data_IF_607560757172
#
_entry.id   IF_607560757172
#
_cell.length_a   1.000
_cell.length_b   1.000
_cell.length_c   1.000
_cell.angle_alpha   90.00
_cell.angle_beta   90.00
_cell.angle_gamma   90.00
#
_symmetry.space_group_name_H-M   'P 1'
#
loop_
_entity.id
_entity.type
_entity.pdbx_description
1 polymer ?
#
# COMPACT_ATOMS: atom_id res chain seq x y z
N UNK A 1 -25.44 -14.73 -8.67
CA UNK A 1 -25.34 -13.32 -8.17
C UNK A 1 -26.55 -13.22 -7.42
N UNK A 2 -26.48 -13.21 -5.67
CA UNK A 2 -27.49 -13.40 -4.97
C UNK A 2 -28.54 -11.89 -4.47
N UNK A 3 -29.15 -11.52 -4.76
CA UNK A 3 -29.98 -10.27 -4.42
C UNK A 3 -29.95 -10.24 -3.09
N UNK A 4 -29.36 -8.79 -2.39
CA UNK A 4 -29.92 -8.88 -0.54
C UNK A 4 -31.00 -8.80 -0.65
N UNK A 5 -31.79 -10.26 -0.07
CA UNK A 5 -33.11 -9.66 0.70
C UNK A 5 -33.09 -8.64 1.87
N UNK A 6 -33.98 -8.10 2.01
CA UNK A 6 -34.06 -6.56 2.72
C UNK A 6 -34.50 -7.37 4.36
N UNK A 7 -34.10 -8.61 4.67
CA UNK A 7 -34.50 -8.80 5.74
C UNK A 7 -33.14 -9.31 6.72
N UNK A 8 -32.10 -9.51 6.39
CA UNK A 8 -31.24 -9.59 7.01
C UNK A 8 -30.35 -8.04 8.00
N UNK A 9 -30.40 -7.66 8.97
CA UNK A 9 -30.15 -6.94 9.62
C UNK A 9 -28.97 -6.07 9.06
N UNK A 10 -28.71 -5.72 7.78
CA UNK A 10 -27.20 -5.49 7.13
C UNK A 10 -26.49 -4.23 8.07
N UNK A 11 -26.27 -5.21 9.29
CA UNK A 11 -24.83 -4.02 10.60
C UNK A 11 -24.08 -4.04 9.54
N UNK A 12 -23.99 -2.22 9.50
CA UNK A 12 -23.23 -1.22 9.35
C UNK A 12 -21.48 -1.73 9.81
N UNK A 13 -20.28 -2.33 9.03
CA UNK A 13 -19.68 -3.02 10.21
C UNK A 13 -18.71 -1.89 10.55
N UNK A 14 -18.92 -2.61 12.12
CA UNK A 14 -18.00 -1.18 12.82
C UNK A 14 -16.73 -0.81 12.07
N UNK A 15 -16.22 0.75 12.26
CA UNK A 15 -15.16 1.67 11.70
C UNK A 15 -14.30 0.69 12.74
N UNK A 16 -13.00 -0.24 11.53
CA UNK A 16 -12.10 -0.84 12.38
C UNK A 16 -10.97 0.14 11.90
N UNK A 17 -9.90 0.53 12.77
CA UNK A 17 -8.52 1.86 12.40
C UNK A 17 -7.89 0.95 11.40
N UNK A 18 -7.56 1.60 10.50
CA UNK A 18 -7.08 1.67 9.10
C UNK A 18 -5.34 1.52 9.50
N UNK A 19 -4.88 0.49 9.05
CA UNK A 19 -3.10 0.58 9.15
C UNK A 19 -2.66 0.74 7.80
N UNK A 20 -2.23 1.79 7.45
CA UNK A 20 -2.09 2.03 6.40
C UNK A 20 -0.55 1.76 5.88
N UNK A 21 -0.15 0.93 4.33
CA UNK A 21 1.30 0.19 4.32
C UNK A 21 1.53 0.70 2.74
N UNK A 22 2.67 1.33 2.59
CA UNK A 22 2.96 1.98 1.68
C UNK A 22 4.27 1.65 0.70
N UNK A 23 4.49 0.49 -0.39
CA UNK A 23 5.15 0.30 -0.33
C UNK A 23 6.40 1.15 -1.24
N UNK A 24 7.91 2.00 -1.19
CA UNK A 24 8.13 2.45 -1.88
C UNK A 24 9.69 2.02 -2.33
N UNK A 25 10.45 2.33 -3.51
CA UNK A 25 11.66 2.30 -4.32
C UNK A 25 12.52 3.73 -4.13
N UNK A 26 11.42 4.46 -4.51
CA UNK A 26 12.51 5.64 -4.32
C UNK A 26 11.34 6.91 -4.22
N UNK A 27 12.48 8.20 -3.83
CA UNK A 27 11.29 9.47 -3.09
C UNK A 27 10.95 10.25 -4.48
N UNK A 28 9.80 9.64 -5.08
CA UNK A 28 9.16 10.49 -6.46
C UNK A 28 7.77 11.28 -5.92
N UNK A 29 7.42 11.82 -7.28
CA UNK A 29 6.25 12.39 -6.88
C UNK A 29 5.18 11.76 -6.62
N UNK A 30 5.41 10.39 -7.46
CA UNK A 30 3.94 9.60 -7.42
C UNK A 30 3.99 8.80 -5.59
N UNK A 31 5.49 8.47 -5.24
CA UNK A 31 5.58 7.81 -3.96
C UNK A 31 4.97 9.12 -3.09
N UNK A 32 5.08 10.45 -3.62
CA UNK A 32 4.60 11.19 -2.19
C UNK A 32 3.29 11.62 -1.84
N UNK A 33 2.73 11.44 -3.38
CA UNK A 33 1.29 11.47 -3.84
C UNK A 33 0.47 9.82 -3.20
N UNK A 34 1.35 9.01 -2.85
CA UNK A 34 0.42 7.63 -2.41
C UNK A 34 0.84 7.77 -0.62
N UNK A 35 1.84 8.48 -0.35
CA UNK A 35 2.12 8.91 1.37
C UNK A 35 0.94 9.79 1.96
N UNK A 36 0.59 11.00 0.98
CA UNK A 36 -0.02 11.88 1.28
C UNK A 36 -1.56 11.17 1.34
N UNK A 37 -1.73 10.63 -0.03
CA UNK A 37 -2.78 9.71 0.60
C UNK A 37 -3.41 8.88 1.83
N UNK A 38 -2.15 7.92 1.84
CA UNK A 38 -2.27 7.06 3.10
C UNK A 38 -2.40 7.83 3.97
N UNK A 39 -1.32 8.59 4.58
CA UNK A 39 -1.79 9.52 5.79
C UNK A 39 -3.28 10.24 6.21
N UNK A 40 -4.39 10.43 4.88
CA UNK A 40 -5.81 10.60 5.04
C UNK A 40 -6.72 9.84 5.35
N UNK A 41 -6.31 8.54 4.68
CA UNK A 41 -7.28 7.71 5.15
C UNK A 41 -6.89 6.97 5.96
N UNK A 42 -5.71 6.57 6.89
CA UNK A 42 -4.84 5.78 8.08
C UNK A 42 -4.24 6.57 9.02
N UNK A 43 -4.71 6.22 10.36
CA UNK A 43 -3.98 6.79 11.51
C UNK A 43 -2.84 6.28 11.54
N UNK A 44 -2.29 5.11 11.40
CA UNK A 44 -1.19 4.53 11.28
C UNK A 44 -0.39 3.74 9.60
N UNK A 45 0.77 4.42 10.06
CA UNK A 45 1.15 4.26 8.68
C UNK A 45 2.84 3.35 8.51
N UNK A 46 3.11 2.53 8.08
CA UNK A 46 4.35 1.71 7.60
C UNK A 46 4.51 1.90 5.92
N UNK A 47 5.77 2.30 6.12
CA UNK A 47 6.37 2.72 4.61
C UNK A 47 7.05 1.16 4.33
N UNK A 48 7.40 0.49 3.68
CA UNK A 48 7.88 -0.34 3.19
C UNK A 48 8.89 0.01 2.11
N UNK A 49 9.82 -0.20 2.50
CA UNK A 49 11.18 0.53 1.68
C UNK A 49 11.78 -1.00 1.08
N UNK A 50 11.17 -0.81 -0.25
CA UNK A 50 11.99 -1.97 -1.32
C UNK A 50 13.12 -1.79 -1.61
N UNK A 51 13.79 -2.96 -1.51
CA UNK A 51 15.54 -3.02 -2.10
C UNK A 51 15.76 -2.24 -3.33
N UNK A 52 16.42 -0.85 -3.10
CA UNK A 52 17.36 -0.16 -4.16
C UNK A 52 18.62 0.58 -3.41
N UNK A 53 18.78 1.39 -4.73
CA UNK A 53 20.10 1.54 -4.25
C UNK A 53 20.76 2.53 -3.37
N UNK A 54 19.75 3.23 -2.81
CA UNK A 54 20.28 4.32 -1.30
C UNK A 54 18.81 4.15 -0.43
N UNK A 55 18.45 3.01 0.33
CA UNK A 55 17.72 3.02 1.15
C UNK A 55 17.65 3.96 2.36
N UNK A 56 18.87 4.60 2.69
CA UNK A 56 18.97 5.69 3.84
C UNK A 56 19.16 6.67 3.27
N UNK A 57 19.33 7.50 2.23
CA UNK A 57 19.41 8.30 1.35
C UNK A 57 17.81 8.69 1.29
N UNK A 58 16.75 7.39 0.98
CA UNK A 58 15.43 7.51 0.57
C UNK A 58 14.43 7.73 1.79
N UNK A 59 14.86 7.33 2.93
CA UNK A 59 14.02 7.52 4.05
C UNK A 59 14.49 9.15 4.95
N UNK A 60 16.05 9.50 4.77
CA UNK A 60 16.19 10.87 4.80
C UNK A 60 15.52 11.72 3.88
N UNK A 61 15.48 11.84 2.66
CA UNK A 61 14.52 12.64 1.66
C UNK A 61 13.23 12.71 2.33
N UNK A 62 12.55 11.51 2.92
CA UNK A 62 11.05 11.65 3.01
C UNK A 62 11.31 11.87 4.54
N UNK A 63 11.99 12.05 5.46
CA UNK A 63 11.98 12.95 6.58
C UNK A 63 12.20 14.74 6.38
N UNK A 64 13.08 15.01 5.21
CA UNK A 64 13.06 16.30 4.62
C UNK A 64 11.95 16.84 4.06
N UNK A 65 11.24 16.24 3.14
CA UNK A 65 10.29 16.34 2.91
C UNK A 65 9.00 16.76 3.63
N UNK A 66 8.73 15.89 4.90
CA UNK A 66 7.48 16.03 5.49
C UNK A 66 6.97 14.45 5.44
N UNK A 67 6.98 14.29 4.49
CA UNK A 67 6.30 12.76 4.33
C UNK A 67 6.47 11.36 4.85
N UNK A 68 7.65 11.62 5.59
CA UNK A 68 7.87 10.92 6.47
C UNK A 68 7.42 10.25 8.09
N UNK A 69 6.59 11.79 8.25
CA UNK A 69 6.11 12.35 9.84
C UNK A 69 5.00 11.05 10.09
N UNK A 70 5.37 10.57 11.45
CA UNK A 70 4.54 9.68 12.33
C UNK A 70 4.85 8.12 11.47
N UNK A 71 5.40 7.87 10.47
CA UNK A 71 5.21 6.82 9.75
C UNK A 71 6.57 5.73 10.46
N UNK A 72 6.45 4.89 10.10
CA UNK A 72 7.21 3.41 10.59
C UNK A 72 8.03 3.18 9.42
N UNK A 73 9.14 2.93 9.58
CA UNK A 73 9.95 2.29 8.23
C UNK A 73 10.45 0.79 8.61
N UNK A 74 10.25 -0.03 7.55
CA UNK A 74 10.30 -1.52 7.52
C UNK A 74 10.98 -1.83 6.27
N UNK A 75 12.59 -1.81 6.27
CA UNK A 75 13.75 -2.22 5.21
C UNK A 75 13.53 -3.38 4.80
N UNK A 76 13.04 -3.75 3.71
CA UNK A 76 12.90 -5.31 2.76
C UNK A 76 14.22 -5.18 2.17
N UNK A 77 14.84 -7.28 2.39
CA UNK A 77 15.88 -7.64 2.36
C UNK A 77 16.13 -7.68 0.74
N UNK A 78 17.07 -7.35 0.06
CA UNK A 78 17.38 -7.85 -1.66
C UNK A 78 17.47 -9.56 -1.32
N UNK A 79 16.90 -9.43 -2.70
CA UNK A 79 16.70 -11.46 -3.39
C UNK A 79 15.65 -11.83 -3.29
N UNK A 80 14.19 -11.68 -2.78
CA UNK A 80 13.08 -12.21 -2.99
C UNK A 80 12.48 -11.34 -3.61
N UNK A 81 11.21 -12.13 -4.13
CA UNK A 81 10.02 -11.36 -5.31
C UNK A 81 9.54 -9.93 -4.32
N UNK A 82 9.75 -8.99 -4.66
CA UNK A 82 9.49 -7.62 -3.96
C UNK A 82 7.87 -7.74 -3.63
N UNK A 83 6.81 -8.59 -4.77
CA UNK A 83 5.74 -8.94 -3.62
C UNK A 83 5.51 -9.82 -2.62
N UNK A 84 6.21 -10.98 -2.63
CA UNK A 84 6.19 -12.04 -2.28
C UNK A 84 6.74 -11.01 -0.42
N UNK A 85 8.15 -10.18 -0.53
CA UNK A 85 8.22 -9.46 0.63
C UNK A 85 7.22 -8.61 0.97
N UNK A 86 5.98 -7.84 0.24
CA UNK A 86 5.58 -7.07 0.90
C UNK A 86 3.57 -7.84 1.11
N UNK A 87 3.63 -8.99 0.87
CA UNK A 87 2.93 -9.85 1.41
C UNK A 87 3.06 -10.34 2.48
N UNK A 88 4.14 -10.64 2.36
CA UNK A 88 4.88 -11.53 3.97
C UNK A 88 4.73 -10.63 4.92
N UNK A 89 5.15 -8.99 4.67
CA UNK A 89 4.72 -7.86 5.26
C UNK A 89 3.63 -7.71 5.97
N UNK A 90 3.08 -7.43 4.80
CA UNK A 90 1.54 -7.52 5.19
C UNK A 90 1.09 -8.52 6.20
N UNK A 91 1.08 -9.69 6.21
CA UNK A 91 0.62 -10.84 7.07
C UNK A 91 1.47 -10.58 8.75
N UNK A 92 2.64 -10.57 8.56
CA UNK A 92 3.13 -10.07 9.72
C UNK A 92 2.19 -8.54 10.43
N UNK A 93 2.17 -7.80 9.79
CA UNK A 93 1.70 -6.61 10.52
C UNK A 93 -0.13 -6.97 11.13
N UNK A 94 -0.47 -8.04 10.06
CA UNK A 94 -1.87 -8.31 10.39
C UNK A 94 -2.13 -9.18 11.45
N UNK A 95 -0.90 -10.27 11.40
CA UNK A 95 -1.18 -11.13 12.60
C UNK A 95 -0.87 -10.49 13.81
N UNK A 96 0.08 -9.12 14.05
CA UNK A 96 0.16 -8.81 15.08
C UNK A 96 -0.98 -7.32 15.88
N UNK A 97 -1.72 -7.36 14.90
CA UNK A 97 -3.31 -6.49 15.02
C UNK A 97 -4.29 -6.78 14.44
N UNK A 98 -5.00 -8.07 14.63
CA UNK A 98 -6.17 -8.77 14.01
C UNK A 98 -7.15 -7.78 13.89
N UNK A 99 -7.30 -6.63 14.92
CA UNK A 99 -8.88 -5.89 15.22
C UNK A 99 -8.50 -4.60 13.90
N UNK A 100 -6.89 -4.02 13.98
CA UNK A 100 -6.58 -2.86 12.55
C UNK A 100 -7.11 -4.23 10.99
N UNK A 101 -7.62 -2.82 10.30
CA UNK A 101 -7.70 -3.18 9.01
C UNK A 101 -6.21 -3.32 7.83
N UNK A 102 -6.11 -3.68 7.28
CA UNK A 102 -4.26 -3.32 6.37
C UNK A 102 -5.17 -2.73 5.16
N UNK A 103 -4.39 -1.72 4.87
CA UNK A 103 -4.57 -0.62 3.87
C UNK A 103 -3.63 -0.76 2.89
N UNK A 104 -3.23 -1.40 1.76
CA UNK A 104 -2.03 -1.19 0.82
C UNK A 104 -1.84 -0.05 -0.10
N UNK A 105 -1.52 0.84 0.00
CA UNK A 105 -1.75 2.29 -0.80
C UNK A 105 -0.82 1.91 -1.66
N UNK A 106 -0.73 1.64 -3.13
CA UNK A 106 0.24 1.82 -4.04
C UNK A 106 0.60 3.34 -5.44
N UNK A 107 1.80 3.06 -5.42
CA UNK A 107 1.73 4.52 -5.92
C UNK A 107 1.86 4.03 -7.62
N UNK A 108 0.68 3.85 -8.32
CA UNK A 108 0.66 3.53 -9.71
C UNK A 108 0.92 4.95 -10.74
N UNK A 109 2.05 4.61 -11.81
CA UNK A 109 2.05 5.84 -12.73
C UNK A 109 1.33 5.27 -13.96
N UNK A 110 0.55 6.16 -14.17
CA UNK A 110 -0.68 6.13 -15.17
C UNK A 110 0.32 6.68 -16.35
N UNK A 111 0.73 6.15 -17.67
CA UNK A 111 0.92 6.80 -18.55
C UNK A 111 0.24 7.56 -19.70
N UNK A 112 0.52 8.23 -20.61
CA UNK A 112 -0.27 8.88 -21.41
C UNK A 112 -1.71 7.94 -22.17
N UNK A 113 -0.61 6.66 -22.83
CA UNK A 113 -1.54 5.68 -23.45
C UNK A 113 -1.72 4.51 -22.18
N UNK A 114 -3.01 4.55 -21.65
CA UNK A 114 -3.63 3.08 -20.89
C UNK A 114 -2.82 2.08 -21.31
N UNK A 115 -3.12 2.07 -23.13
CA UNK A 115 -2.91 0.65 -23.49
C UNK A 115 -1.80 0.07 -23.27
N UNK A 116 -0.53 0.70 -22.79
CA UNK A 116 0.67 0.19 -22.06
C UNK A 116 0.77 -0.08 -20.86
N UNK A 117 -0.06 0.05 -19.87
CA UNK A 117 -0.16 -0.49 -18.60
C UNK A 117 0.15 -2.18 -18.30
N UNK A 118 -1.05 -3.39 -19.63
CA UNK A 118 -1.16 -4.43 -18.92
C UNK A 118 0.47 -5.42 -18.76
N UNK A 119 1.25 -4.56 -19.43
CA UNK A 119 2.55 -5.59 -19.43
C UNK A 119 3.80 -5.22 -18.67
N UNK A 120 3.72 -3.34 -18.02
CA UNK A 120 4.58 -2.47 -17.63
C UNK A 120 4.52 -2.39 -15.93
N UNK A 121 3.36 -2.24 -15.47
CA UNK A 121 2.51 -1.97 -14.20
C UNK A 121 2.89 -3.74 -13.32
N UNK A 122 4.04 -3.34 -12.14
CA UNK A 122 3.91 -4.39 -10.98
C UNK A 122 2.77 -4.22 -10.43
N UNK A 123 2.79 -3.12 -10.31
CA UNK A 123 1.20 -2.48 -9.08
C UNK A 123 0.10 -3.60 -9.39
N UNK A 124 -0.13 -4.19 -10.84
CA UNK A 124 -1.08 -4.90 -11.20
C UNK A 124 -1.19 -6.55 -10.92
N UNK A 125 0.11 -6.81 -10.81
CA UNK A 125 0.15 -7.83 -10.38
C UNK A 125 0.56 -7.99 -8.87
N UNK A 126 0.85 -7.21 -8.09
CA UNK A 126 0.91 -7.03 -6.47
C UNK A 126 -0.66 -6.97 -6.11
N UNK A 127 -2.02 -6.39 -6.89
CA UNK A 127 -3.06 -5.98 -6.62
C UNK A 127 -4.02 -7.66 -7.13
N UNK A 128 -3.46 -7.99 -7.78
CA UNK A 128 -4.06 -9.53 -8.30
C UNK A 128 -3.95 -10.64 -7.28
N UNK A 129 -2.70 -10.53 -6.82
CA UNK A 129 -2.00 -11.41 -5.55
C UNK A 129 -2.33 -11.04 -4.33
N UNK A 130 -2.59 -9.90 -3.59
CA UNK A 130 -3.35 -9.57 -2.88
C UNK A 130 -4.60 -9.41 -2.40
N UNK A 131 -5.26 -9.79 -4.06
CA UNK A 131 -7.26 -9.43 -4.40
C UNK A 131 -7.47 -11.04 -3.58
N UNK A 132 -6.67 -11.98 -3.59
CA UNK A 132 -7.18 -13.20 -2.04
C UNK A 132 -7.00 -13.01 -1.21
N UNK A 133 -6.26 -12.65 -0.19
CA UNK A 133 -5.80 -11.87 1.22
C UNK A 133 -7.10 -11.35 1.31
N UNK A 134 -7.63 -12.26 2.77
CA UNK A 134 -9.02 -11.97 3.72
C UNK A 134 -8.26 -10.35 4.75
N UNK A 135 -9.27 -9.38 4.70
CA UNK A 135 -8.70 -8.20 5.52
C UNK A 135 -7.81 -7.20 4.47
N UNK A 136 -7.42 -7.73 3.76
CA UNK A 136 -6.79 -5.98 3.08
C UNK A 136 -7.10 -5.49 1.60
N UNK A 137 -7.30 -4.51 1.88
CA UNK A 137 -7.84 -3.24 1.08
C UNK A 137 -6.54 -3.06 0.22
N UNK A 138 -6.87 -3.28 -1.35
CA UNK A 138 -5.20 -2.45 -1.82
C UNK A 138 -5.95 -1.23 -2.65
N UNK A 139 -5.39 -0.14 -2.21
CA UNK A 139 -5.92 1.28 -2.73
C UNK A 139 -4.34 1.98 -3.96
N UNK A 140 -4.97 2.09 -5.11
CA UNK A 140 -4.04 2.66 -6.37
C UNK A 140 -4.18 3.69 -6.37
N UNK A 141 -3.02 4.60 -6.04
CA UNK A 141 -3.27 5.83 -6.16
C UNK A 141 -2.35 6.14 -7.85
N UNK A 142 -2.82 6.86 -8.68
CA UNK A 142 -2.68 7.02 -9.94
C UNK A 142 -2.04 8.54 -10.32
N UNK A 143 -0.53 8.68 -10.35
CA UNK A 143 0.17 9.21 -10.84
C UNK A 143 0.26 9.61 -12.44
N UNK A 144 -0.61 10.51 -12.36
CA UNK A 144 -0.36 10.87 -13.90
C UNK A 144 0.85 11.61 -14.65
N UNK A 145 1.61 11.38 -16.13
CA UNK A 145 2.55 11.86 -16.00
C UNK A 145 2.18 12.63 -17.78
#
# INVERSE_FOLDING_TARGET
MRALTVEEPLSFPRAAPLHAVVPIRSPDASALRALGYARSVASHLTVLQLPGEDSALTRKRLRRLGAAFGAEFVQLAAGRDPIEQVVTAIDAISADDPDHRVVVVLSGIVPRHPWLLPLHDQSLRLKLRLFGHPKVAVIDVPYHV
#
